data_IF_149520856835
#
_entry.id   IF_149520856835
#
_cell.length_a   1.000
_cell.length_b   1.000
_cell.length_c   1.000
_cell.angle_alpha   90.00
_cell.angle_beta   90.00
_cell.angle_gamma   90.00
#
_symmetry.space_group_name_H-M   'P 1'
#
loop_
_entity.id
_entity.type
_entity.pdbx_description
1 polymer ?
#
# COMPACT_ATOMS: atom_id res chain seq x y z
N UNK A 1 -18.29 -29.10 15.22
CA UNK A 1 -17.44 -28.20 15.99
C UNK A 1 -17.00 -26.93 15.53
N UNK A 2 -16.97 -25.88 15.73
CA UNK A 2 -16.38 -24.16 15.38
C UNK A 2 -15.23 -24.52 14.90
N UNK A 3 -14.96 -24.10 14.09
CA UNK A 3 -13.39 -24.15 13.69
C UNK A 3 -13.29 -22.51 14.05
N UNK A 4 -12.67 -22.69 15.32
CA UNK A 4 -11.96 -21.78 15.85
C UNK A 4 -11.04 -21.00 14.91
N UNK A 5 -10.74 -20.23 14.48
CA UNK A 5 -9.66 -20.04 13.76
C UNK A 5 -8.30 -19.39 15.15
N UNK A 6 -7.28 -19.69 14.61
CA UNK A 6 -6.08 -19.93 15.24
C UNK A 6 -5.01 -18.79 15.10
N UNK A 7 -6.00 -17.92 15.17
CA UNK A 7 -5.15 -16.23 14.62
C UNK A 7 -3.87 -16.18 15.59
N UNK A 8 -2.74 -16.03 15.34
CA UNK A 8 -1.69 -16.22 16.47
C UNK A 8 -1.21 -14.78 16.19
N UNK A 9 -1.56 -13.79 15.28
CA UNK A 9 -0.70 -12.59 15.36
C UNK A 9 -2.08 -11.42 15.20
N UNK A 10 -2.05 -10.28 15.70
CA UNK A 10 -2.74 -8.98 15.45
C UNK A 10 -2.48 -7.98 14.58
N UNK A 11 -2.49 -7.61 13.50
CA UNK A 11 -1.69 -6.50 12.83
C UNK A 11 -2.89 -5.26 13.08
N UNK A 12 -1.96 -4.09 13.29
CA UNK A 12 -2.92 -2.97 13.23
C UNK A 12 -2.43 -1.81 12.28
N UNK A 13 -3.12 -1.50 10.78
CA UNK A 13 -2.94 -0.89 9.90
C UNK A 13 -3.28 0.66 10.24
N UNK A 14 -2.40 0.93 9.91
CA UNK A 14 -2.62 2.95 9.64
C UNK A 14 -2.63 3.60 8.17
N UNK A 15 -3.86 2.96 7.56
CA UNK A 15 -3.70 3.25 5.95
C UNK A 15 -4.15 4.90 6.28
N UNK A 16 -2.93 5.52 5.57
CA UNK A 16 -2.74 6.93 5.69
C UNK A 16 -3.18 7.48 4.30
N UNK A 17 -2.95 9.12 4.00
CA UNK A 17 -3.32 9.35 2.83
C UNK A 17 -2.14 9.24 1.89
N UNK A 18 -1.04 10.46 2.19
CA UNK A 18 0.41 9.81 1.83
C UNK A 18 1.07 8.69 2.09
N UNK A 19 1.32 8.16 3.38
CA UNK A 19 2.16 7.04 4.01
C UNK A 19 0.95 6.00 4.39
N UNK A 20 1.17 4.51 4.24
CA UNK A 20 0.54 3.16 5.30
C UNK A 20 1.79 2.73 6.02
N UNK A 21 1.35 2.14 7.33
CA UNK A 21 1.98 1.74 8.40
C UNK A 21 1.56 0.36 8.59
N UNK A 22 2.14 -0.40 8.74
CA UNK A 22 1.56 -1.34 10.27
C UNK A 22 2.50 -2.01 11.30
N UNK A 23 1.72 -2.14 12.68
CA UNK A 23 2.30 -2.89 13.97
C UNK A 23 1.72 -4.07 13.54
N UNK A 24 2.41 -5.03 14.56
CA UNK A 24 1.69 -6.77 15.03
C UNK A 24 2.52 -7.07 16.16
N UNK A 25 1.34 -7.47 17.18
CA UNK A 25 1.70 -8.14 18.27
C UNK A 25 1.34 -9.62 18.22
N UNK A 26 1.69 -10.47 18.41
CA UNK A 26 1.80 -12.14 18.65
C UNK A 26 0.73 -12.00 19.92
N UNK A 27 0.25 -13.21 19.66
CA UNK A 27 -1.28 -13.48 21.01
C UNK A 27 -0.60 -13.77 22.41
N UNK A 28 0.63 -15.06 22.28
CA UNK A 28 1.69 -15.14 23.43
C UNK A 28 1.89 -14.09 24.29
N UNK A 29 2.37 -13.11 23.73
CA UNK A 29 3.11 -11.55 24.31
C UNK A 29 2.69 -10.29 23.63
N UNK A 30 1.21 -9.94 23.78
CA UNK A 30 0.50 -8.96 23.11
C UNK A 30 1.19 -7.52 23.74
N UNK A 31 2.06 -7.53 24.65
CA UNK A 31 2.90 -6.04 25.25
C UNK A 31 4.20 -6.08 24.24
N UNK A 32 4.50 -7.11 23.44
CA UNK A 32 5.39 -6.81 22.20
C UNK A 32 5.08 -6.41 21.02
N UNK A 33 4.60 -5.09 20.77
CA UNK A 33 4.37 -4.65 20.17
C UNK A 33 5.88 -4.07 18.77
N UNK A 34 5.42 -4.91 17.77
CA UNK A 34 6.64 -4.70 16.33
C UNK A 34 6.15 -3.42 15.31
N UNK A 35 6.63 -2.82 14.85
CA UNK A 35 6.51 -1.83 13.90
C UNK A 35 7.08 -2.07 12.37
N UNK A 36 6.75 -2.64 11.80
CA UNK A 36 7.28 -2.83 10.14
C UNK A 36 7.91 -1.63 10.16
N UNK A 37 9.66 -2.19 10.30
CA UNK A 37 10.41 -1.04 9.36
C UNK A 37 10.81 -1.94 7.90
N UNK A 38 10.19 -0.93 6.97
CA UNK A 38 10.76 -1.22 5.29
C UNK A 38 12.07 -0.91 5.25
N UNK A 39 12.73 0.01 5.87
CA UNK A 39 14.08 -0.10 5.87
C UNK A 39 14.93 -0.96 6.29
N UNK A 40 14.68 -1.98 6.42
CA UNK A 40 16.00 -3.10 6.99
C UNK A 40 16.09 -4.09 5.61
N UNK A 41 16.11 -3.03 4.52
CA UNK A 41 16.83 -3.50 3.45
C UNK A 41 17.37 -2.87 2.59
N UNK A 42 16.88 -1.27 2.75
CA UNK A 42 17.43 -0.15 2.40
C UNK A 42 17.84 1.31 2.71
N UNK A 43 16.84 1.71 3.76
CA UNK A 43 16.90 2.92 4.74
C UNK A 43 16.18 2.49 6.17
N UNK A 44 17.43 2.39 6.69
CA UNK A 44 16.91 1.78 7.96
C UNK A 44 16.29 3.52 8.89
N UNK A 45 15.36 3.23 9.67
CA UNK A 45 14.47 3.84 10.26
C UNK A 45 12.71 4.52 9.18
N UNK A 46 13.07 3.91 8.18
CA UNK A 46 11.65 4.20 7.71
C UNK A 46 10.43 3.30 7.85
N UNK A 47 9.75 3.24 8.82
CA UNK A 47 8.39 2.81 9.06
C UNK A 47 6.87 2.97 8.27
N UNK A 48 7.33 3.50 7.21
CA UNK A 48 6.09 3.59 6.52
C UNK A 48 6.42 3.85 4.77
N UNK A 49 5.05 3.05 4.34
CA UNK A 49 5.43 2.97 2.74
C UNK A 49 4.77 3.84 2.03
N UNK A 50 4.99 4.71 0.81
CA UNK A 50 3.94 5.60 0.31
C UNK A 50 2.62 4.78 -0.05
N UNK A 51 2.14 6.21 -0.07
CA UNK A 51 -0.10 4.92 -0.12
C UNK A 51 -0.05 5.06 -1.54
N UNK A 52 0.74 4.43 -2.63
CA UNK A 52 0.39 4.98 -3.71
C UNK A 52 0.47 3.42 -4.47
N UNK A 53 -0.46 3.18 -5.52
CA UNK A 53 -0.68 1.68 -6.47
C UNK A 53 -0.49 2.23 -7.79
N UNK A 54 -0.25 1.44 -8.56
CA UNK A 54 0.07 1.91 -10.27
C UNK A 54 -0.41 0.55 -10.97
N UNK A 55 -0.95 0.67 -11.47
CA UNK A 55 -2.20 -0.47 -12.25
C UNK A 55 -1.16 -0.49 -14.06
N UNK A 56 -1.78 -1.37 -14.80
CA UNK A 56 -1.39 -1.86 -16.02
C UNK A 56 -2.06 -0.60 -17.59
N UNK A 57 -2.07 -0.43 -18.41
CA UNK A 57 -2.98 0.76 -18.54
C UNK A 57 -4.53 0.59 -18.89
N UNK A 58 -4.40 -1.27 -18.26
CA UNK A 58 -6.50 -1.54 -18.54
C UNK A 58 -6.65 -1.38 -17.37
N UNK A 59 -6.20 -0.41 -16.58
CA UNK A 59 -6.36 -0.22 -14.79
C UNK A 59 -6.87 -2.27 -14.23
N UNK A 60 -6.72 -3.29 -14.98
CA UNK A 60 -7.14 -4.46 -14.28
C UNK A 60 -6.08 -4.81 -13.30
N UNK A 61 -4.54 -4.70 -13.97
CA UNK A 61 -4.02 -5.47 -13.18
C UNK A 61 -2.70 -4.82 -12.09
N UNK A 62 -2.74 -4.99 -11.11
CA UNK A 62 -2.14 -4.35 -9.95
C UNK A 62 -0.29 -4.28 -10.49
N UNK A 63 0.13 -3.47 -10.94
CA UNK A 63 1.71 -4.13 -11.25
C UNK A 63 3.11 -3.50 -10.24
N UNK A 64 2.46 -2.68 -9.43
CA UNK A 64 3.56 -2.32 -8.19
C UNK A 64 2.81 -1.20 -7.33
N UNK A 65 3.30 -1.66 -6.02
CA UNK A 65 2.59 -0.23 -5.09
C UNK A 65 3.50 0.32 -3.77
N UNK A 66 3.26 1.17 -3.33
CA UNK A 66 4.18 2.04 -1.93
C UNK A 66 5.79 2.18 -3.10
N UNK A 67 6.81 1.83 -2.02
CA UNK A 67 7.79 2.71 -2.97
C UNK A 67 8.45 2.03 -4.17
N UNK A 68 7.98 0.73 -4.79
CA UNK A 68 7.92 0.33 -6.16
C UNK A 68 7.04 0.85 -7.05
N UNK A 69 6.46 1.29 -6.85
CA UNK A 69 5.17 2.45 -7.99
C UNK A 69 6.03 3.49 -7.79
N UNK A 70 6.58 4.20 -7.38
CA UNK A 70 7.45 5.52 -7.27
C UNK A 70 8.99 5.32 -8.38
N UNK A 71 9.39 4.34 -8.52
CA UNK A 71 10.52 3.65 -8.78
C UNK A 71 10.35 4.23 -10.58
N UNK A 72 11.24 5.51 -11.09
CA UNK A 72 11.48 5.43 -12.15
C UNK A 72 12.04 4.53 -12.91
N UNK A 73 11.45 4.55 -14.05
CA UNK A 73 12.19 2.89 -14.80
C UNK A 73 13.53 3.53 -15.89
N UNK A 74 14.46 2.72 -15.66
CA UNK A 74 15.96 2.92 -16.10
C UNK A 74 15.60 3.50 -17.74
N UNK A 75 16.37 4.22 -17.93
CA UNK A 75 16.84 5.15 -19.56
C UNK A 75 16.18 3.63 -20.59
N UNK A 76 15.64 3.47 -21.35
CA UNK A 76 15.71 2.85 -22.34
C UNK A 76 14.55 1.91 -22.81
N UNK A 77 13.59 1.92 -21.60
CA UNK A 77 12.50 0.18 -21.78
C UNK A 77 11.33 1.34 -22.28
N UNK A 78 10.71 0.64 -23.68
CA UNK A 78 9.55 1.05 -24.74
C UNK A 78 8.89 0.93 -23.66
N UNK A 79 8.48 -0.01 -22.64
CA UNK A 79 7.38 0.61 -22.03
C UNK A 79 7.11 1.93 -21.47
N UNK A 80 5.78 2.28 -21.74
CA UNK A 80 4.38 3.66 -21.49
C UNK A 80 4.77 4.02 -19.90
N UNK A 81 5.23 4.95 -19.61
CA UNK A 81 5.26 5.22 -17.71
C UNK A 81 3.92 5.04 -17.67
N UNK A 82 3.85 4.45 -17.15
CA UNK A 82 2.71 4.25 -16.05
C UNK A 82 2.13 5.19 -14.92
N UNK A 83 1.31 5.91 -15.20
CA UNK A 83 1.38 6.90 -14.35
C UNK A 83 0.91 6.42 -12.52
N UNK A 84 1.69 6.21 -11.42
CA UNK A 84 0.85 5.45 -10.23
C UNK A 84 -0.39 6.44 -9.72
N UNK A 85 -1.18 5.94 -8.60
CA UNK A 85 -2.39 6.69 -8.57
C UNK A 85 -2.06 6.96 -6.84
N UNK A 86 -1.65 8.37 -6.74
CA UNK A 86 -1.81 8.99 -5.21
C UNK A 86 -3.14 9.64 -4.38
N UNK A 87 -2.96 9.63 -3.04
CA UNK A 87 -4.11 10.59 -2.45
C UNK A 87 -5.52 9.52 -2.49
N UNK A 88 -5.43 8.22 -3.32
CA UNK A 88 -6.78 7.58 -3.34
C UNK A 88 -7.56 7.44 -2.29
N UNK A 89 -7.20 7.83 -1.05
CA UNK A 89 -7.66 7.77 0.04
C UNK A 89 -8.51 8.86 0.58
N UNK A 90 -8.39 9.65 -0.51
CA UNK A 90 -9.34 11.14 -0.26
C UNK A 90 -10.55 10.91 -1.48
N UNK A 91 -10.57 9.65 -2.01
CA UNK A 91 -12.08 9.70 -2.88
C UNK A 91 -12.83 8.47 -2.18
N UNK A 92 -12.04 7.57 -1.18
CA UNK A 92 -12.71 6.84 -0.73
C UNK A 92 -13.81 7.86 0.60
N UNK A 93 -13.02 9.11 1.17
CA UNK A 93 -13.86 9.17 1.79
C UNK A 93 -14.38 10.60 1.25
N UNK A 94 -14.85 10.53 -0.06
CA UNK A 94 -15.65 11.57 -0.98
C UNK A 94 -15.47 12.82 -0.52
N UNK A 95 -13.47 13.22 -0.53
CA UNK A 95 -13.04 14.15 -0.34
C UNK A 95 -12.08 14.00 -1.52
N UNK A 96 -11.64 13.70 -2.04
CA UNK A 96 -11.03 13.69 -3.69
C UNK A 96 -11.24 14.75 -4.61
N UNK A 97 -10.34 15.81 -4.95
CA UNK A 97 -10.12 16.84 -5.86
C UNK A 97 -9.51 16.28 -7.52
N UNK A 98 -8.94 15.34 -6.80
CA UNK A 98 -7.89 14.53 -8.23
C UNK A 98 -8.81 13.86 -9.40
N UNK A 99 -8.71 13.94 -10.67
CA UNK A 99 -9.73 13.02 -11.20
C UNK A 99 -8.73 11.36 -10.99
N UNK A 100 -9.10 10.42 -10.77
CA UNK A 100 -8.68 9.00 -10.78
C UNK A 100 -9.01 8.46 -12.69
N UNK A 101 -8.60 7.43 -12.78
CA UNK A 101 -8.50 7.23 -14.36
C UNK A 101 -9.38 6.72 -14.58
N UNK A 102 -10.34 7.05 -15.71
CA UNK A 102 -11.51 6.19 -16.62
C UNK A 102 -12.11 4.54 -15.78
N UNK A 103 -10.60 3.98 -16.29
CA UNK A 103 -10.81 2.72 -16.44
C UNK A 103 -10.94 1.98 -15.56
N UNK A 104 -10.26 2.91 -13.90
CA UNK A 104 -10.61 1.99 -13.00
C UNK A 104 -11.81 2.45 -12.09
N UNK A 105 -12.00 0.51 -12.36
CA UNK A 105 -13.64 0.24 -11.67
C UNK A 105 -13.60 0.37 -10.26
N UNK A 106 -13.98 1.21 -9.55
CA UNK A 106 -13.71 0.89 -7.97
C UNK A 106 -15.14 1.16 -7.26
N UNK A 107 -16.30 1.38 -7.86
CA UNK A 107 -17.90 1.58 -7.20
C UNK A 107 -18.46 -0.27 -7.24
N UNK A 108 -18.32 -0.71 -6.64
CA UNK A 108 -18.98 -1.72 -6.30
C UNK A 108 -20.08 -1.48 -6.08
#
# INVERSE_FOLDING_TARGET
MSSSYDIRVVVGVDFGTTYSGFAYAHKSNPNDVQVYDYGKSHHRGWFKTPTVINYDDSCTNVMSWGLSALATKPRGSSLRPSKPIELFKLHLLKRGTTSLPDALNYKD
#
